data_IF_214122502642
#
_entry.id   IF_214122502642
#
_cell.length_a   1.000
_cell.length_b   1.000
_cell.length_c   1.000
_cell.angle_alpha   90.00
_cell.angle_beta   90.00
_cell.angle_gamma   90.00
#
_symmetry.space_group_name_H-M   'P 1'
#
loop_
_entity.id
_entity.type
_entity.pdbx_description
1 polymer ?
#
# COMPACT_ATOMS: atom_id res chain seq x y z
N UNK A 1 -6.12 13.66 4.13
CA UNK A 1 -6.07 12.34 3.81
C UNK A 1 -5.38 12.06 2.60
N UNK A 2 -4.25 11.45 2.03
CA UNK A 2 -3.97 11.32 1.09
C UNK A 2 -3.99 9.89 0.11
N UNK A 3 -4.51 9.75 -0.95
CA UNK A 3 -4.69 8.77 -1.73
C UNK A 3 -3.07 8.27 -1.95
N UNK A 4 -2.92 7.40 -1.79
CA UNK A 4 -1.53 6.40 -2.00
C UNK A 4 -1.79 5.18 -3.35
N UNK A 5 -2.62 4.89 -3.27
CA UNK A 5 -2.61 3.95 -4.67
C UNK A 5 -3.88 3.19 -4.96
N UNK A 6 -4.22 2.49 -6.40
CA UNK A 6 -5.08 1.72 -6.60
C UNK A 6 -5.08 0.58 -6.43
N UNK A 7 -5.47 -0.14 -5.89
CA UNK A 7 -5.28 -1.51 -5.69
C UNK A 7 -5.35 -2.43 -7.52
N UNK A 8 -3.98 -2.41 -7.76
CA UNK A 8 -4.73 -3.44 -9.46
C UNK A 8 -4.94 -4.96 -9.03
N UNK A 9 -3.95 -4.94 -8.19
CA UNK A 9 -4.44 -6.88 -7.72
C UNK A 9 -4.03 -7.21 -6.34
N UNK A 10 -4.60 -7.79 -5.54
CA UNK A 10 -4.47 -8.51 -4.17
C UNK A 10 -4.25 -10.02 -4.32
N UNK A 11 -3.42 -10.45 -3.39
CA UNK A 11 -3.40 -11.55 -3.00
C UNK A 11 -3.03 -12.48 -1.46
N UNK A 12 -3.50 -13.43 -0.95
CA UNK A 12 -3.57 -13.98 0.01
C UNK A 12 -2.23 -14.85 0.18
N UNK A 13 -1.06 -14.64 1.67
CA UNK A 13 -0.07 -15.40 1.09
C UNK A 13 -0.64 -16.50 2.70
N UNK A 14 -0.79 -17.25 2.47
CA UNK A 14 -0.99 -18.40 3.64
C UNK A 14 -0.14 -17.82 4.70
N UNK A 15 -0.64 -17.87 6.09
CA UNK A 15 -0.19 -17.50 7.58
C UNK A 15 0.15 -15.72 7.41
N UNK A 16 0.16 -15.39 6.67
CA UNK A 16 0.67 -14.09 6.80
C UNK A 16 -0.51 -12.88 6.28
N UNK A 17 -1.39 -12.95 5.62
CA UNK A 17 -2.23 -11.85 5.17
C UNK A 17 -2.53 -11.59 3.71
N UNK A 18 -3.25 -10.56 3.66
CA UNK A 18 -3.44 -9.81 2.17
C UNK A 18 -2.41 -8.65 1.70
N UNK A 19 -2.17 -9.25 0.44
CA UNK A 19 -0.67 -8.15 0.39
C UNK A 19 -1.54 -7.06 -1.01
N UNK A 20 -1.29 -5.72 -0.94
CA UNK A 20 -2.21 -4.93 -1.64
C UNK A 20 -0.66 -4.86 -3.09
N UNK A 21 -0.99 -5.15 -3.78
CA UNK A 21 -0.22 -4.27 -5.43
C UNK A 21 -0.80 -3.38 -6.33
N UNK A 22 -0.51 -2.22 -6.77
CA UNK A 22 1.20 -2.51 -7.03
C UNK A 22 1.99 -1.98 -5.68
N UNK A 23 1.37 -1.26 -4.82
CA UNK A 23 1.44 -0.95 -3.41
C UNK A 23 2.38 0.68 -3.74
N UNK A 24 3.05 0.92 -2.31
CA UNK A 24 3.10 2.33 -2.05
C UNK A 24 4.41 2.74 -3.47
N UNK A 25 4.64 3.45 -4.23
CA UNK A 25 5.83 4.21 -5.11
C UNK A 25 6.57 4.70 -4.10
N UNK A 26 8.07 4.76 -4.48
CA UNK A 26 8.86 5.17 -4.04
C UNK A 26 10.24 6.26 -4.72
N UNK A 27 8.98 7.15 -5.12
CA UNK A 27 9.78 8.00 -6.27
C UNK A 27 9.85 9.35 -5.48
N UNK A 28 11.00 10.17 -5.86
CA UNK A 28 10.95 11.71 -5.20
C UNK A 28 9.49 12.57 -5.11
N UNK A 29 9.41 12.64 -3.95
CA UNK A 29 7.97 13.83 -3.75
C UNK A 29 6.74 12.39 -2.64
N UNK A 30 7.22 11.28 -3.51
CA UNK A 30 5.80 10.51 -2.78
C UNK A 30 5.97 10.31 -1.17
N UNK A 31 5.23 9.97 -0.58
CA UNK A 31 4.98 10.27 0.98
C UNK A 31 5.52 9.03 1.19
N UNK A 32 6.48 9.47 2.33
CA UNK A 32 7.15 7.86 3.19
C UNK A 32 6.49 7.62 4.34
N UNK A 33 5.62 5.99 3.82
CA UNK A 33 4.56 6.00 4.68
C UNK A 33 5.70 4.32 5.41
N UNK A 34 5.31 4.28 6.56
CA UNK A 34 5.72 3.03 7.57
C UNK A 34 4.59 1.89 7.68
N UNK A 35 5.17 0.89 8.53
CA UNK A 35 4.83 0.14 8.88
C UNK A 35 4.06 0.62 10.16
N UNK A 36 2.74 -0.02 10.54
CA UNK A 36 1.45 0.83 11.42
C UNK A 36 1.19 2.05 11.03
N UNK A 37 1.52 2.48 10.45
CA UNK A 37 0.76 4.04 9.36
C UNK A 37 -0.96 3.67 9.38
N UNK A 38 -1.58 4.42 9.63
CA UNK A 38 -2.77 4.49 9.73
C UNK A 38 -3.66 4.59 8.07
N UNK A 39 -4.17 4.00 7.57
CA UNK A 39 -4.89 3.56 6.08
C UNK A 39 -5.93 3.28 6.16
N UNK A 40 -6.74 3.98 5.18
CA UNK A 40 -8.62 3.81 4.77
C UNK A 40 -8.21 2.92 3.26
N UNK A 41 -9.03 1.49 3.54
CA UNK A 41 -9.32 0.92 2.48
C UNK A 41 -11.07 1.78 1.77
N UNK A 42 -11.19 2.73 0.59
CA UNK A 42 -12.24 2.64 0.38
C UNK A 42 -12.21 1.80 -1.15
N UNK A 43 -13.28 0.45 -1.05
CA UNK A 43 -13.68 -0.36 -1.92
C UNK A 43 -14.57 0.27 -3.14
N UNK A 44 -14.44 -0.22 -4.28
CA UNK A 44 -15.42 0.38 -5.46
C UNK A 44 -17.35 0.62 -5.24
N UNK A 45 -17.63 -0.46 -4.51
CA UNK A 45 -19.00 -0.32 -3.45
C UNK A 45 -18.98 0.79 -2.48
N UNK A 46 -18.35 1.71 -2.45
CA UNK A 46 -18.27 2.86 -1.33
C UNK A 46 -17.93 2.32 0.33
N UNK A 47 -17.61 0.78 0.21
CA UNK A 47 -17.43 0.55 1.71
C UNK A 47 -16.40 1.18 2.55
N UNK A 48 -16.23 1.58 3.55
CA UNK A 48 -14.99 1.83 4.06
C UNK A 48 -14.18 1.50 5.36
N UNK A 49 -13.22 0.75 5.10
CA UNK A 49 -12.21 -0.09 6.54
C UNK A 49 -11.02 0.63 6.64
N UNK A 50 -11.16 1.13 8.13
CA UNK A 50 -9.88 1.34 8.32
C UNK A 50 -9.21 0.69 9.26
N UNK A 51 -7.97 0.58 8.90
CA UNK A 51 -6.72 -0.59 9.41
C UNK A 51 -5.33 0.31 8.96
N UNK A 52 -4.05 -0.39 9.04
CA UNK A 52 -2.90 -0.16 9.27
C UNK A 52 -2.15 -0.77 8.20
N UNK A 53 -1.34 -0.53 7.97
CA UNK A 53 -0.07 -1.61 6.99
C UNK A 53 0.82 -2.18 7.67
N UNK A 54 0.75 -3.72 7.66
CA UNK A 54 1.50 -4.38 8.94
C UNK A 54 2.73 -4.71 8.43
N UNK A 55 2.97 -4.78 6.95
CA UNK A 55 4.62 -4.56 7.23
C UNK A 55 4.54 -4.52 5.38
N UNK A 56 5.74 -3.81 5.10
CA UNK A 56 6.24 -3.69 3.48
C UNK A 56 6.93 -4.59 2.70
N UNK A 57 6.49 -5.65 1.81
CA UNK A 57 7.31 -6.48 0.94
C UNK A 57 8.16 -6.06 -0.12
N UNK A 58 9.13 -7.04 0.82
CA UNK A 58 10.72 -6.44 -0.32
C UNK A 58 10.78 -7.66 -1.34
N UNK A 59 10.29 -7.06 -2.78
CA UNK A 59 10.80 -7.97 -3.51
C UNK A 59 11.84 -8.29 -4.07
N UNK A 60 12.58 -9.30 -4.32
CA UNK A 60 14.00 -9.52 -4.41
C UNK A 60 14.56 -9.58 -6.12
N UNK A 61 13.16 -10.10 -6.39
CA UNK A 61 13.22 -10.29 -8.22
C UNK A 61 13.00 -9.43 -9.11
N UNK A 62 14.02 -8.56 -9.59
CA UNK A 62 13.39 -7.41 -10.35
C UNK A 62 13.64 -7.95 -12.28
N UNK A 63 13.24 -7.52 -13.14
CA UNK A 63 14.05 -7.02 -13.70
C UNK A 63 13.85 -5.53 -14.30
N UNK A 64 15.29 -5.31 -14.72
CA UNK A 64 15.43 -3.73 -15.14
C UNK A 64 14.11 -2.86 -15.93
N UNK A 65 14.35 -1.55 -15.71
CA UNK A 65 13.79 -0.53 -14.50
C UNK A 65 12.55 -0.61 -14.59
N UNK A 66 11.29 -1.31 -13.94
CA UNK A 66 9.75 -0.90 -13.65
C UNK A 66 10.14 0.39 -11.97
N UNK A 67 9.21 1.07 -12.31
CA UNK A 67 9.07 2.12 -10.68
C UNK A 67 9.18 0.61 -9.86
N UNK A 68 9.97 1.38 -8.82
CA UNK A 68 9.74 0.88 -7.42
C UNK A 68 8.48 0.73 -6.85
N UNK A 69 7.79 0.19 -6.50
CA UNK A 69 6.36 0.33 -5.64
C UNK A 69 6.72 -0.99 -4.42
N UNK A 70 6.69 -0.39 -3.15
CA UNK A 70 6.15 -1.59 -2.10
C UNK A 70 4.96 -1.64 -1.59
N UNK A 71 4.95 -3.79 -2.29
CA UNK A 71 3.65 -4.20 -1.96
C UNK A 71 3.03 -3.79 -0.67
N UNK A 72 1.77 -3.42 -0.23
CA UNK A 72 1.48 -3.76 0.87
C UNK A 72 0.63 -4.54 1.87
N UNK A 73 1.44 -5.46 2.91
CA UNK A 73 0.85 -6.48 3.54
C UNK A 73 -0.46 -6.20 4.36
N UNK A 74 -1.40 -6.28 4.67
CA UNK A 74 -2.45 -5.87 5.47
C UNK A 74 -2.66 -6.75 6.81
N UNK A 75 -2.97 -6.08 7.89
CA UNK A 75 -3.44 -7.23 9.41
C UNK A 75 -4.06 -8.91 8.71
N UNK A 76 -4.07 -10.01 9.53
CA UNK A 76 -4.49 -11.09 9.11
C UNK A 76 -6.17 -11.33 9.03
N UNK A 77 -6.57 -10.12 9.82
CA UNK A 77 -8.27 -10.02 10.38
C UNK A 77 -9.19 -9.62 8.29
N UNK A 78 -8.01 -9.06 7.55
CA UNK A 78 -8.50 -8.47 6.67
C UNK A 78 -8.12 -9.34 5.10
N UNK A 79 -8.69 -10.08 4.42
CA UNK A 79 -9.04 -11.12 3.28
C UNK A 79 -8.69 -10.28 2.05
N UNK A 80 -8.23 -10.99 1.13
CA UNK A 80 -8.27 -10.75 -0.14
C UNK A 80 -9.56 -10.12 -0.85
N UNK A 81 -10.56 -10.90 -0.46
CA UNK A 81 -12.01 -10.44 -0.69
C UNK A 81 -13.05 -9.46 -0.28
N UNK A 82 -12.11 -8.86 1.06
CA UNK A 82 -12.57 -7.65 1.62
C UNK A 82 -12.34 -6.40 0.94
N UNK A 83 -11.31 -6.74 -0.07
CA UNK A 83 -10.57 -5.49 -0.57
C UNK A 83 -10.66 -6.13 -2.21
N UNK A 84 -11.29 -5.63 -3.04
CA UNK A 84 -11.98 -6.27 -4.67
C UNK A 84 -10.72 -5.01 -5.51
N UNK A 85 -10.36 -5.35 -6.41
CA UNK A 85 -9.75 -4.54 -7.30
C UNK A 85 -10.17 -3.08 -7.52
N UNK A 86 -9.71 -2.15 -7.75
CA UNK A 86 -9.85 -0.84 -8.19
C UNK A 86 -10.01 -0.09 -6.35
N UNK A 87 -9.93 -0.80 -5.29
CA UNK A 87 -10.40 -0.03 -3.66
C UNK A 87 -9.18 0.96 -3.51
N UNK A 88 -9.20 2.08 -3.23
CA UNK A 88 -8.31 3.03 -2.84
C UNK A 88 -7.83 2.93 -1.81
N UNK A 89 -6.43 3.14 -1.53
CA UNK A 89 -5.89 3.11 -0.27
C UNK A 89 -5.34 4.57 0.23
N UNK A 90 -5.61 4.72 1.04
CA UNK A 90 -5.85 6.28 1.82
C UNK A 90 -4.99 6.59 3.07
N UNK A 91 -3.75 7.48 3.41
CA UNK A 91 -3.17 7.56 4.26
C UNK A 91 -4.20 8.57 5.40
N UNK A 92 -4.31 8.15 5.98
CA UNK A 92 -4.87 9.11 7.30
C UNK A 92 -4.29 9.95 7.78
N UNK A 93 -3.66 9.89 8.12
CA UNK A 93 -2.03 10.96 8.54
C UNK A 93 -2.40 12.34 7.64
N UNK A 94 -2.45 13.22 8.79
CA UNK A 94 -2.78 14.28 8.31
C UNK A 94 -1.41 15.29 7.30
N UNK A 95 -0.41 14.98 8.17
CA UNK A 95 1.18 15.62 7.97
C UNK A 95 1.93 14.07 7.33
N UNK A 96 2.84 14.16 6.47
CA UNK A 96 3.77 13.47 6.02
C UNK A 96 5.41 13.81 5.18
N UNK A 97 6.33 12.81 5.57
CA UNK A 97 7.52 12.77 5.12
C UNK A 97 7.58 12.62 3.70
N UNK A 98 7.71 13.34 2.35
CA UNK A 98 8.07 12.85 1.29
C UNK A 98 9.70 12.45 0.95
N UNK A 99 9.83 10.95 -0.07
CA UNK A 99 11.02 10.60 -0.56
C UNK A 99 11.86 11.83 -1.08
N UNK A 100 13.06 12.32 -0.35
CA UNK A 100 13.76 13.48 -0.89
C UNK A 100 14.34 12.64 -2.72
N UNK A 101 14.72 13.86 -3.45
CA UNK A 101 15.94 13.40 -4.60
C UNK A 101 17.24 13.53 -4.39
N UNK A 102 17.44 12.33 -4.47
CA UNK A 102 18.92 12.32 -4.38
C UNK A 102 19.76 13.70 -4.72
N UNK A 103 20.83 13.53 -4.25
CA UNK A 103 21.61 14.66 -4.10
C UNK A 103 22.21 15.01 -5.59
N UNK A 104 21.86 15.96 -6.77
CA UNK A 104 22.39 16.86 -7.54
C UNK A 104 24.58 16.40 -6.97
#
# INVERSE_FOLDING_TARGET
MLRLFIVADRFQIAGRGCVLVPGLPCEPGDPIVHRGARIRLRTPTGREIDTFVKELELISYRKRPQKFAAPVLLPHDIMKDDVPVGTEVLLLEETYKTVKQPGT
#
